data_IF_547363264513
#
_entry.id   IF_547363264513
#
_cell.length_a   1.000
_cell.length_b   1.000
_cell.length_c   1.000
_cell.angle_alpha   90.00
_cell.angle_beta   90.00
_cell.angle_gamma   90.00
#
_symmetry.space_group_name_H-M   'P 1'
#
loop_
_entity.id
_entity.type
_entity.pdbx_description
1 polymer ?
#
# COMPACT_ATOMS: atom_id res chain seq x y z
N UNK A 1 1.85 4.59 7.47
CA UNK A 1 0.78 4.29 8.34
C UNK A 1 0.31 2.80 8.21
N UNK A 2 0.58 1.94 8.75
CA UNK A 2 0.11 0.30 8.58
C UNK A 2 -0.86 -0.12 9.79
N UNK A 3 -2.03 0.51 10.29
CA UNK A 3 -2.43 0.61 11.44
C UNK A 3 -3.88 0.09 11.15
N UNK A 4 -4.54 -0.26 10.28
CA UNK A 4 -5.93 -0.54 9.89
C UNK A 4 -6.79 0.30 10.38
N UNK A 5 -6.52 1.55 11.38
CA UNK A 5 -7.53 2.65 11.69
C UNK A 5 -8.17 3.62 10.21
N UNK A 6 -9.11 3.27 10.61
CA UNK A 6 -9.98 4.19 9.47
C UNK A 6 -9.81 5.67 9.76
N UNK A 7 -9.02 6.79 9.51
CA UNK A 7 -9.24 8.06 9.11
C UNK A 7 -8.07 8.53 10.11
N UNK A 8 -6.91 7.70 10.49
CA UNK A 8 -5.83 7.96 11.36
C UNK A 8 -5.25 9.31 11.14
N UNK A 9 -5.00 9.73 9.96
CA UNK A 9 -4.19 10.78 9.33
C UNK A 9 -5.31 11.91 9.73
N UNK A 10 -6.43 11.76 9.34
CA UNK A 10 -7.38 13.14 9.45
C UNK A 10 -7.50 13.18 11.14
N UNK A 11 -7.54 12.36 11.99
CA UNK A 11 -7.66 12.39 13.03
C UNK A 11 -6.79 13.35 13.85
N UNK A 12 -5.29 12.80 13.67
CA UNK A 12 -4.03 13.50 14.24
C UNK A 12 -4.27 15.28 13.70
N UNK A 13 -4.44 15.18 12.28
CA UNK A 13 -4.64 16.68 12.09
C UNK A 13 -5.60 17.35 12.68
N UNK A 14 -6.92 16.89 12.69
CA UNK A 14 -7.58 17.62 13.59
C UNK A 14 -7.86 17.64 14.99
N UNK A 15 -7.16 16.78 15.88
CA UNK A 15 -6.27 16.69 16.90
C UNK A 15 -5.67 18.39 17.26
N UNK A 16 -4.37 18.31 16.39
CA UNK A 16 -3.46 19.80 16.14
C UNK A 16 -4.87 20.88 15.57
N UNK A 17 -5.96 20.63 15.35
CA UNK A 17 -6.35 22.12 15.19
C UNK A 17 -6.11 22.15 13.27
N UNK A 18 -5.96 20.98 12.72
CA UNK A 18 -5.55 21.60 11.32
C UNK A 18 -6.62 21.03 10.64
N UNK A 19 -7.47 21.44 9.66
CA UNK A 19 -8.24 21.01 8.65
C UNK A 19 -7.49 20.69 7.05
N UNK A 20 -7.84 18.89 7.01
CA UNK A 20 -7.03 18.44 5.56
C UNK A 20 -7.69 18.90 4.50
N UNK A 21 -7.35 19.32 3.61
CA UNK A 21 -7.89 20.09 2.21
C UNK A 21 -7.82 18.48 0.94
N UNK A 22 -6.86 18.51 1.51
CA UNK A 22 -6.43 16.96 0.41
C UNK A 22 -5.66 15.99 1.21
N UNK A 23 -5.74 14.89 1.17
CA UNK A 23 -5.25 13.38 1.24
C UNK A 23 -4.50 12.84 0.20
N UNK A 24 -3.42 12.69 -0.22
CA UNK A 24 -3.05 11.79 -1.01
C UNK A 24 -2.24 10.86 -0.91
N UNK A 25 -2.26 9.60 -1.27
CA UNK A 25 -1.56 8.07 -0.96
C UNK A 25 -0.10 8.28 -1.87
N UNK A 26 1.04 8.59 -1.48
CA UNK A 26 1.84 8.48 -2.92
C UNK A 26 2.75 7.20 -2.92
N UNK A 27 2.84 6.43 -1.94
CA UNK A 27 3.93 5.44 -1.65
C UNK A 27 3.12 4.26 -0.81
N UNK A 28 3.17 2.94 -0.92
CA UNK A 28 2.85 1.80 -1.08
C UNK A 28 3.57 0.29 -0.68
N UNK A 29 4.15 -0.20 0.35
CA UNK A 29 4.31 -1.67 0.00
C UNK A 29 5.40 -1.60 -1.38
N UNK A 30 6.79 -0.49 -1.54
CA UNK A 30 7.40 -0.33 -2.85
C UNK A 30 7.32 0.05 -3.54
N UNK A 31 5.96 0.49 -3.71
CA UNK A 31 5.02 0.54 -4.95
C UNK A 31 4.76 2.46 -4.90
N UNK A 32 4.70 3.20 -5.79
CA UNK A 32 4.69 4.49 -6.26
C UNK A 32 3.45 4.72 -7.24
N UNK A 33 3.00 6.09 -7.05
CA UNK A 33 1.72 6.40 -8.06
C UNK A 33 2.63 6.63 -8.94
N UNK A 34 3.31 7.08 -9.64
CA UNK A 34 4.18 7.88 -10.53
C UNK A 34 3.87 6.97 -11.71
N UNK A 35 3.43 7.75 -12.79
CA UNK A 35 3.46 7.55 -14.10
C UNK A 35 1.87 7.23 -14.30
N UNK A 36 0.69 6.63 -13.57
CA UNK A 36 -0.46 6.29 -13.07
C UNK A 36 -1.37 7.49 -13.14
N UNK A 37 -2.45 7.87 -14.17
CA UNK A 37 -3.19 9.29 -13.87
C UNK A 37 -3.77 8.73 -12.93
N UNK A 38 -4.97 9.57 -12.66
CA UNK A 38 -5.90 9.48 -11.39
C UNK A 38 -6.84 9.07 -12.19
N UNK A 39 -7.50 7.89 -11.32
CA UNK A 39 -8.05 6.83 -11.76
C UNK A 39 -8.05 5.60 -13.00
N UNK A 40 -6.39 6.06 -13.23
CA UNK A 40 -6.58 4.94 -13.85
C UNK A 40 -5.61 3.51 -13.17
N UNK A 41 -5.59 2.85 -13.98
CA UNK A 41 -4.83 1.45 -12.96
C UNK A 41 -3.72 0.52 -13.86
N UNK A 42 -2.97 0.05 -13.58
CA UNK A 42 -2.29 -0.65 -14.42
C UNK A 42 -1.88 -2.34 -13.53
N UNK A 43 -1.63 -3.33 -14.48
CA UNK A 43 -0.73 -4.33 -13.72
C UNK A 43 0.81 -4.10 -13.32
N UNK A 44 1.00 -5.04 -12.11
CA UNK A 44 2.27 -4.91 -11.84
C UNK A 44 3.03 -5.64 -12.13
N UNK A 45 4.30 -5.07 -12.92
CA UNK A 45 5.77 -5.76 -13.35
C UNK A 45 5.58 -7.20 -12.13
N UNK A 46 6.32 -8.33 -12.61
CA UNK A 46 7.11 -9.25 -12.06
C UNK A 46 7.64 -8.96 -10.93
N UNK A 47 8.44 -7.88 -10.71
CA UNK A 47 9.47 -7.32 -9.99
C UNK A 47 8.46 -6.57 -8.82
N UNK A 48 7.79 -5.71 -9.35
CA UNK A 48 6.58 -5.60 -8.22
C UNK A 48 5.80 -6.88 -7.63
N UNK A 49 5.74 -7.19 -7.88
CA UNK A 49 4.76 -8.45 -7.55
C UNK A 49 5.78 -9.29 -6.50
N UNK A 50 6.87 -9.45 -6.89
CA UNK A 50 7.92 -10.40 -5.90
C UNK A 50 8.36 -9.53 -5.27
N UNK A 51 8.32 -8.13 -4.82
CA UNK A 51 8.44 -7.23 -4.09
C UNK A 51 7.30 -7.46 -2.77
N UNK A 52 6.19 -7.70 -3.77
CA UNK A 52 4.95 -7.09 -2.48
C UNK A 52 4.62 -8.67 -1.58
N UNK A 53 5.16 -9.70 -2.11
CA UNK A 53 5.33 -11.33 -1.70
C UNK A 53 6.44 -11.07 -0.81
N UNK A 54 7.52 -10.68 -1.19
CA UNK A 54 8.42 -10.13 0.27
C UNK A 54 8.13 -9.82 1.29
N UNK A 55 7.39 -8.16 1.19
CA UNK A 55 6.91 -7.42 2.15
C UNK A 55 5.85 -7.96 2.77
N UNK A 56 5.31 -9.16 2.89
CA UNK A 56 4.10 -9.12 3.63
C UNK A 56 4.60 -10.59 4.19
N UNK A 57 4.62 -10.42 5.75
CA UNK A 57 4.87 -12.12 6.72
C UNK A 57 3.80 -12.71 6.43
N UNK A 58 4.13 -13.59 5.97
CA UNK A 58 3.20 -15.24 5.67
C UNK A 58 2.39 -15.74 4.57
N UNK A 59 2.99 -15.32 3.81
CA UNK A 59 2.41 -16.26 2.80
C UNK A 59 3.83 -16.98 1.98
N UNK A 60 4.99 -18.15 3.09
CA UNK A 60 5.32 -19.23 2.45
C UNK A 60 4.66 -20.48 1.38
N UNK A 61 5.30 -20.13 0.15
CA UNK A 61 4.41 -21.28 -0.68
C UNK A 61 4.15 -22.78 -0.61
N UNK A 62 2.96 -22.97 0.05
CA UNK A 62 3.14 -24.44 0.00
C UNK A 62 3.26 -25.12 -1.34
N UNK A 63 4.32 -25.28 -1.85
CA UNK A 63 4.41 -26.43 -2.74
C UNK A 63 4.36 -27.44 -2.13
N UNK A 64 3.61 -28.17 -3.07
CA UNK A 64 2.71 -29.56 -2.44
C UNK A 64 4.18 -30.28 -2.85
N UNK A 65 4.07 -31.17 -1.19
CA UNK A 65 4.42 -32.53 -2.12
C UNK A 65 4.23 -33.49 -2.50
N UNK A 66 4.74 -33.56 -3.67
CA UNK A 66 4.04 -34.98 -5.05
C UNK A 66 5.90 -35.12 -5.20
N UNK A 67 6.79 -36.07 -5.91
CA UNK A 67 6.12 -37.67 -4.96
C UNK A 67 7.49 -38.36 -5.26
#
# INVERSE_FOLDING_TARGET
IHSGRNRIVRRIFEHLDYRIEKLDRVYFAGLTKKGILRGHWRHLTDKEVAMLRMSVPGKSNKKSRQG
#
